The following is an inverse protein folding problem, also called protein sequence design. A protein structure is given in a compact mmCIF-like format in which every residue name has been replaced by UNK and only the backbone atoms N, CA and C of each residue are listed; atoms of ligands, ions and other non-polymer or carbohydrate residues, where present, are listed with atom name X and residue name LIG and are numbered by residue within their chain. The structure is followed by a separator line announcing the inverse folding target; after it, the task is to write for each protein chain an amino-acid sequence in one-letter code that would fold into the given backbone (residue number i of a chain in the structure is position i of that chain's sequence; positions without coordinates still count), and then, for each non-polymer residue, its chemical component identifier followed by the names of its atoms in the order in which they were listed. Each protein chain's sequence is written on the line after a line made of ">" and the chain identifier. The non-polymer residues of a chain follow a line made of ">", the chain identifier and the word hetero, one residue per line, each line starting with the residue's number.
data_IF_415953992322
#
_entry.id   IF_415953992322
#
_cell.length_a   1.000
_cell.length_b   1.000
_cell.length_c   1.000
_cell.angle_alpha   90.00
_cell.angle_beta   90.00
_cell.angle_gamma   90.00
#
_symmetry.space_group_name_H-M   'P 1'
#
loop_
_entity.id
_entity.type
_entity.pdbx_description
1 polymer ?
#
# COMPACT_ATOMS: atom_id res chain seq x y z
N UNK A 1 -4.58 -1.27 5.83
CA UNK A 1 -5.34 -1.04 4.24
C UNK A 1 -6.34 -0.99 4.18
N UNK A 2 -6.86 0.01 3.45
CA UNK A 2 -8.01 0.55 2.96
C UNK A 2 -8.55 0.31 1.58
N UNK A 3 -9.35 -0.20 1.24
CA UNK A 3 -9.94 -0.92 -0.56
C UNK A 3 -10.19 0.25 -0.65
N UNK A 4 -9.76 1.40 -2.11
CA UNK A 4 -11.15 2.48 -2.24
C UNK A 4 -10.51 2.69 -4.22
N UNK A 5 -10.62 3.65 -4.18
CA UNK A 5 -10.60 3.92 -5.81
C UNK A 5 -9.46 3.56 -6.66
N UNK A 6 -8.17 3.48 -5.74
CA UNK A 6 -6.91 2.78 -6.05
C UNK A 6 -7.04 1.60 -6.50
N UNK A 7 -7.65 1.09 -5.51
CA UNK A 7 -7.39 -0.76 -5.56
C UNK A 7 -8.52 -0.94 -6.56
N UNK A 8 -9.52 -0.54 -7.14
CA UNK A 8 -10.73 -0.55 -8.11
C UNK A 8 -10.50 -0.17 -9.14
N UNK A 9 -9.63 1.06 -9.21
CA UNK A 9 -8.61 1.14 -10.50
C UNK A 9 -7.97 0.60 -11.21
N UNK A 10 -6.69 -0.23 -10.48
CA UNK A 10 -6.03 -0.89 -10.96
C UNK A 10 -6.53 -2.05 -11.09
N UNK A 11 -7.34 -3.20 -10.27
CA UNK A 11 -8.30 -3.96 -10.40
C UNK A 11 -9.18 -4.30 -11.74
N UNK A 12 -9.86 -3.19 -12.55
CA UNK A 12 -10.55 -2.77 -13.75
C UNK A 12 -9.12 -2.39 -14.79
N UNK A 13 -8.28 -1.84 -14.88
CA UNK A 13 -7.54 -1.49 -15.54
C UNK A 13 -6.68 -3.12 -16.10
N UNK A 14 -6.64 -3.65 -14.68
CA UNK A 14 -5.68 -4.91 -15.25
C UNK A 14 -6.96 -6.03 -15.68
N UNK A 15 -8.02 -5.88 -15.57
CA UNK A 15 -9.24 -6.66 -15.75
C UNK A 15 -9.46 -6.51 -17.66
N UNK A 16 -9.17 -5.06 -17.75
CA UNK A 16 -9.13 -4.99 -19.35
C UNK A 16 -8.09 -5.15 -19.82
N UNK A 17 -7.43 -5.12 -19.47
CA UNK A 17 -5.58 -5.84 -20.40
C UNK A 17 -5.68 -7.24 -19.97
N UNK A 18 -6.98 -8.23 -19.86
CA UNK A 18 -7.24 -9.21 -20.34
C UNK A 18 -6.66 -10.07 -19.00
N UNK A 19 -6.13 -9.77 -17.80
CA UNK A 19 -5.63 -10.55 -16.49
C UNK A 19 -6.43 -10.85 -16.00
N UNK A 20 -6.75 -12.39 -15.98
CA UNK A 20 -7.67 -13.49 -15.12
C UNK A 20 -8.29 -12.90 -13.64
N UNK A 21 -9.28 -13.25 -13.59
CA UNK A 21 -9.72 -12.51 -11.83
C UNK A 21 -9.33 -12.37 -10.81
N UNK A 22 -8.52 -13.63 -10.49
CA UNK A 22 -7.28 -13.92 -9.26
C UNK A 22 -6.39 -13.17 -9.41
N UNK A 23 -5.48 -13.36 -10.56
CA UNK A 23 -4.16 -12.44 -11.00
C UNK A 23 -4.49 -10.87 -10.77
N UNK A 24 -6.01 -10.17 -11.46
CA UNK A 24 -5.73 -9.04 -10.93
C UNK A 24 -6.26 -8.55 -9.77
N UNK A 25 -6.98 -9.13 -9.20
CA UNK A 25 -7.16 -9.02 -7.64
C UNK A 25 -5.76 -8.74 -6.88
N UNK A 26 -4.91 -9.83 -7.33
CA UNK A 26 -3.65 -9.85 -6.47
C UNK A 26 -2.46 -8.77 -6.77
N UNK A 27 -3.00 -8.31 -8.16
CA UNK A 27 -2.19 -7.11 -8.56
C UNK A 27 -2.53 -6.22 -7.88
N UNK A 28 -3.77 -5.56 -7.90
CA UNK A 28 -4.73 -4.69 -7.07
C UNK A 28 -4.46 -5.04 -5.51
N UNK A 29 -4.63 -5.84 -4.79
CA UNK A 29 -4.24 -5.62 -3.31
C UNK A 29 -2.37 -5.65 -3.39
N UNK A 30 -1.89 -6.08 -4.04
CA UNK A 30 0.04 -5.72 -3.78
C UNK A 30 0.21 -3.85 -4.06
N UNK A 31 -0.96 -3.55 -5.06
CA UNK A 31 -0.94 -2.15 -5.49
C UNK A 31 -1.13 -0.87 -4.25
N UNK A 32 -2.79 -1.34 -3.75
CA UNK A 32 -3.04 -0.82 -2.34
C UNK A 32 -2.25 -1.35 -1.34
N UNK A 33 -1.77 -2.12 -1.02
CA UNK A 33 -1.16 -2.49 0.25
C UNK A 33 0.39 -1.11 -0.23
N UNK A 34 1.34 -0.88 -1.04
CA UNK A 34 2.22 -0.11 -1.09
C UNK A 34 1.77 1.58 -1.00
N UNK A 35 0.48 1.61 -1.41
CA UNK A 35 -0.35 3.30 -1.80
C UNK A 35 -0.70 3.44 -0.07
N UNK A 36 -1.12 2.39 0.87
CA UNK A 36 -1.43 2.61 2.23
C UNK A 36 -0.21 2.20 3.19
N UNK A 37 1.02 2.18 2.40
CA UNK A 37 2.36 1.88 3.55
C UNK A 37 2.40 3.20 4.38
N UNK A 38 1.96 3.15 5.70
CA UNK A 38 2.69 3.76 6.77
C UNK A 38 3.36 3.31 7.58
N UNK A 39 3.79 2.14 7.66
CA UNK A 39 4.92 1.16 8.37
C UNK A 39 5.76 1.95 9.11
N UNK A 40 7.06 2.55 9.44
CA UNK A 40 8.07 2.99 9.67
C UNK A 40 8.78 2.07 10.40
N UNK A 41 8.56 0.94 11.62
CA UNK A 41 8.85 0.08 12.60
C UNK A 41 9.82 -0.69 11.40
N UNK A 42 10.98 -1.33 12.08
CA UNK A 42 11.84 -2.14 11.66
C UNK A 42 11.43 -3.77 12.03
N UNK A 43 10.90 -4.69 11.72
CA UNK A 43 10.75 -5.69 11.67
C UNK A 43 11.83 -6.94 11.95
N UNK A 44 11.62 -7.44 13.25
CA UNK A 44 13.05 -7.93 13.80
C UNK A 44 12.62 -9.87 13.14
N UNK A 45 13.76 -10.29 12.86
CA UNK A 45 12.96 -11.24 11.74
C UNK A 45 14.63 -12.41 12.78
N UNK A 46 14.32 -13.65 13.19
CA UNK A 46 15.72 -14.73 13.87
C UNK A 46 16.44 -14.45 13.15
N UNK A 47 17.52 -14.11 13.72
CA UNK A 47 19.23 -14.39 13.60
C UNK A 47 19.66 -12.96 13.09
N UNK A 48 18.99 -11.93 13.37
CA UNK A 48 19.93 -10.52 12.85
C UNK A 48 19.35 -10.67 12.00
N UNK A 49 18.24 -10.86 11.25
CA UNK A 49 17.86 -10.27 10.30
C UNK A 49 16.64 -9.25 10.33
N UNK A 50 16.03 -8.92 9.48
CA UNK A 50 15.09 -7.50 9.49
C UNK A 50 14.53 -7.43 7.98
N UNK A 51 13.51 -6.68 7.95
CA UNK A 51 12.63 -5.86 6.96
C UNK A 51 12.60 -4.98 7.44
N UNK A 52 13.07 -3.46 6.66
CA UNK A 52 13.03 -2.06 6.80
C UNK A 52 11.89 -1.75 6.22
N UNK A 53 10.44 -2.06 6.68
CA UNK A 53 9.33 -0.64 5.47
C UNK A 53 10.14 0.34 4.96
N UNK A 54 9.43 0.89 4.00
CA UNK A 54 9.79 1.93 3.43
C UNK A 54 8.26 2.57 3.52
N UNK A 55 8.48 3.98 4.29
CA UNK A 55 6.48 4.75 4.22
C UNK A 55 6.50 5.15 2.59
N UNK A 56 5.59 5.21 1.96
CA UNK A 56 5.14 4.96 0.22
C UNK A 56 3.66 5.44 0.12
N UNK A 57 3.22 5.60 1.42
CA UNK A 57 1.75 6.56 1.37
C UNK A 57 2.11 7.92 1.62
N UNK A 58 0.74 8.46 0.56
CA UNK A 58 0.80 9.69 0.16
C UNK A 58 0.26 10.30 1.45
N UNK A 59 -0.55 9.55 1.90
CA UNK A 59 -1.21 10.37 3.63
C UNK A 59 -0.13 10.63 4.69
N UNK A 60 0.97 10.33 4.76
CA UNK A 60 1.61 9.95 5.93
C UNK A 60 2.74 11.68 5.74
N UNK A 61 2.73 12.46 4.24
CA UNK A 61 3.31 13.81 4.35
C UNK A 61 2.43 14.22 3.55
N UNK A 62 0.89 14.20 4.54
CA UNK A 62 0.04 15.56 4.39
C UNK A 62 0.52 16.61 5.16
N UNK A 63 0.89 17.82 4.89
CA UNK A 63 1.01 18.97 5.89
C UNK A 63 0.14 19.36 6.78
N UNK A 64 -1.02 18.98 6.44
CA UNK A 64 -2.98 18.77 7.33
C UNK A 64 -2.43 17.84 8.39
N UNK A 65 -1.51 16.79 8.10
CA UNK A 65 -1.32 15.96 9.59
C UNK A 65 -0.27 16.01 10.26
N UNK A 66 0.72 17.50 10.31
CA UNK A 66 1.86 17.57 10.54
C UNK A 66 1.44 18.63 11.52
N UNK A 67 0.45 19.06 11.67
CA UNK A 67 0.00 20.39 12.30
C UNK A 67 -0.92 19.80 13.83
N UNK A 68 -0.22 19.86 14.92
CA UNK A 68 -0.52 19.82 16.37
C UNK A 68 -2.29 20.34 16.13
N UNK A 69 -3.44 19.10 16.85
CA UNK A 69 -4.70 19.68 16.69
C UNK A 69 -4.28 19.87 18.06
N UNK A 70 -4.64 21.45 18.86
CA UNK A 70 -5.16 21.70 20.05
C UNK A 70 -5.81 21.13 20.83
#
# INVERSE_FOLDING_TARGET
>A
MQKDMHFYGVYALARAAGIKDETARTIAYASQFVDDAIDDESIVIEDKNGVLPIMTAHKAIDYQNTIPVD
#
